data_IF_515859426133
#
_entry.id   IF_515859426133
#
_cell.length_a   1.000
_cell.length_b   1.000
_cell.length_c   1.000
_cell.angle_alpha   90.00
_cell.angle_beta   90.00
_cell.angle_gamma   90.00
#
_symmetry.space_group_name_H-M   'P 1'
#
loop_
_entity.id
_entity.type
_entity.pdbx_description
1 polymer ?
#
# COMPACT_ATOMS: atom_id res chain seq x y z
N UNK A 1 31.63 -12.16 16.09
CA UNK A 1 30.81 -10.93 15.37
C UNK A 1 29.18 -11.86 14.95
N UNK A 2 28.23 -11.48 15.59
CA UNK A 2 27.66 -10.51 15.76
C UNK A 2 26.42 -9.91 15.20
N UNK A 3 25.62 -10.34 15.19
CA UNK A 3 24.25 -9.92 14.54
C UNK A 3 23.68 -8.44 14.15
N UNK A 4 23.34 -8.40 13.18
CA UNK A 4 23.00 -6.94 12.71
C UNK A 4 21.60 -6.55 13.43
N UNK A 5 22.00 -5.59 14.31
CA UNK A 5 20.72 -4.68 14.75
C UNK A 5 19.33 -4.83 13.94
N UNK A 6 18.51 -5.96 13.87
CA UNK A 6 17.21 -5.32 13.14
C UNK A 6 16.43 -3.49 14.11
N UNK A 7 16.61 -2.72 12.98
CA UNK A 7 16.39 -1.33 13.62
C UNK A 7 14.38 -1.81 14.11
N UNK A 8 14.44 -1.97 15.18
CA UNK A 8 13.32 -1.41 16.32
C UNK A 8 13.17 -0.27 16.73
N UNK A 9 12.35 0.18 15.93
CA UNK A 9 11.19 1.62 15.74
C UNK A 9 10.41 1.15 16.54
N UNK A 10 10.01 1.21 17.81
CA UNK A 10 9.01 1.67 18.82
C UNK A 10 8.61 3.00 18.92
N UNK A 11 7.32 3.70 17.71
CA UNK A 11 6.73 4.88 18.17
C UNK A 11 5.52 4.74 18.47
N UNK A 12 5.14 5.91 19.19
CA UNK A 12 4.22 5.92 20.40
C UNK A 12 3.14 6.55 19.98
N UNK A 13 2.02 5.73 21.15
CA UNK A 13 0.36 6.54 21.22
C UNK A 13 -0.33 6.42 19.84
N UNK A 14 -1.94 5.92 21.07
CA UNK A 14 -2.66 4.77 20.50
C UNK A 14 -3.80 5.38 20.34
N UNK A 15 -3.48 6.09 18.66
CA UNK A 15 -4.64 6.40 17.88
C UNK A 15 -4.15 6.48 16.53
N UNK A 16 -3.01 6.05 16.31
CA UNK A 16 -2.65 6.20 14.70
C UNK A 16 -1.87 4.63 14.49
N UNK A 17 -2.12 3.49 14.67
CA UNK A 17 -1.36 2.67 14.69
C UNK A 17 -0.97 2.02 12.95
N UNK A 18 0.04 2.53 13.33
CA UNK A 18 1.03 1.87 11.80
C UNK A 18 0.88 0.57 11.27
N UNK A 19 0.19 0.27 9.97
CA UNK A 19 -0.03 -1.15 9.81
C UNK A 19 0.53 -1.17 8.25
N UNK A 20 0.96 -2.05 8.12
CA UNK A 20 1.30 -3.00 6.95
C UNK A 20 0.98 -3.93 5.96
N UNK A 21 0.54 -3.50 5.05
CA UNK A 21 -0.33 -4.45 4.32
C UNK A 21 0.72 -5.37 3.19
N UNK A 22 0.98 -6.24 2.70
CA UNK A 22 1.60 -7.32 1.99
C UNK A 22 0.73 -7.20 0.29
N UNK A 23 0.99 -6.46 -0.66
CA UNK A 23 0.07 -6.59 -1.83
C UNK A 23 0.63 -6.53 -3.19
N UNK A 24 0.19 -7.67 -4.26
CA UNK A 24 0.74 -7.43 -5.39
C UNK A 24 -0.24 -6.71 -6.25
N UNK A 25 1.06 -5.65 -7.04
CA UNK A 25 0.28 -4.69 -7.76
C UNK A 25 0.06 -5.70 -9.00
N UNK A 26 -0.92 -5.65 -9.79
CA UNK A 26 -1.26 -5.69 -10.82
C UNK A 26 -0.51 -5.14 -12.45
N UNK A 27 0.23 -4.82 -12.96
CA UNK A 27 0.25 -4.12 -13.98
C UNK A 27 -0.78 -4.39 -15.21
N UNK A 28 -1.21 -3.53 -15.69
CA UNK A 28 -1.98 -3.54 -17.25
C UNK A 28 -1.06 -4.09 -18.23
N UNK A 29 -1.11 -5.05 -19.07
CA UNK A 29 -0.28 -5.40 -20.01
C UNK A 29 0.58 -6.73 -19.77
N UNK A 30 -0.37 -7.98 -20.03
CA UNK A 30 0.72 -9.08 -20.16
C UNK A 30 1.78 -10.06 -19.18
N UNK A 31 2.82 -8.87 -19.19
CA UNK A 31 4.13 -9.37 -18.46
C UNK A 31 3.85 -9.33 -16.96
N UNK A 32 3.17 -10.67 -16.46
CA UNK A 32 3.24 -11.72 -15.26
C UNK A 32 4.64 -11.31 -14.46
N UNK A 33 5.39 -10.10 -14.05
CA UNK A 33 6.10 -9.41 -12.71
C UNK A 33 5.04 -9.80 -11.69
N UNK A 34 5.34 -10.35 -10.92
CA UNK A 34 4.76 -10.81 -9.49
C UNK A 34 5.82 -9.29 -8.68
N UNK A 35 5.21 -8.14 -9.11
CA UNK A 35 5.39 -7.08 -8.06
C UNK A 35 4.84 -6.63 -7.23
N UNK A 36 5.77 -7.58 -5.90
CA UNK A 36 4.99 -7.24 -4.25
C UNK A 36 5.45 -5.51 -3.76
N UNK A 37 4.39 -5.53 -3.28
CA UNK A 37 4.83 -3.95 -2.39
C UNK A 37 4.19 -4.18 -1.34
N UNK A 38 4.60 -2.75 -0.47
CA UNK A 38 4.23 -2.66 0.93
C UNK A 38 3.53 -1.60 0.95
N UNK A 39 1.71 -1.48 1.03
CA UNK A 39 0.95 -0.54 2.00
C UNK A 39 1.40 -0.35 3.14
N UNK A 40 2.13 0.66 3.44
CA UNK A 40 2.16 1.09 5.42
C UNK A 40 0.93 2.20 5.08
N UNK A 41 -0.13 2.05 6.41
CA UNK A 41 -1.15 3.30 6.42
C UNK A 41 -0.42 3.49 8.19
N UNK A 42 -0.14 4.76 8.17
CA UNK A 42 0.21 5.64 8.96
C UNK A 42 -0.10 7.05 9.33
N UNK A 43 -0.71 6.94 10.42
CA UNK A 43 -1.76 8.16 10.52
C UNK A 43 -2.41 9.41 9.56
N UNK A 44 -1.98 10.29 9.08
CA UNK A 44 -2.36 11.00 7.63
C UNK A 44 -1.93 10.26 6.57
N UNK A 45 -1.38 9.89 6.35
CA UNK A 45 -0.42 9.34 5.25
C UNK A 45 -0.59 7.86 5.07
N UNK A 46 -0.72 7.48 3.14
CA UNK A 46 -0.65 6.16 2.73
C UNK A 46 0.90 6.21 1.99
N UNK A 47 1.69 5.38 2.58
CA UNK A 47 2.78 4.79 2.11
C UNK A 47 2.83 3.64 1.11
N UNK A 48 3.38 3.65 -0.19
CA UNK A 48 3.58 2.55 -1.04
C UNK A 48 4.94 2.51 -1.14
N UNK A 49 5.78 1.24 -0.70
CA UNK A 49 6.58 0.63 -0.47
C UNK A 49 7.26 -0.07 -1.65
N UNK A 50 8.54 -0.35 -1.93
CA UNK A 50 8.85 -1.64 -2.82
C UNK A 50 8.84 -2.69 -1.69
N UNK A 51 8.71 -4.15 -2.40
CA UNK A 51 9.30 -5.24 -1.67
C UNK A 51 10.53 -5.40 -1.37
N UNK A 52 10.95 -5.64 -0.32
CA UNK A 52 12.58 -6.00 0.22
C UNK A 52 13.12 -6.99 -0.53
N UNK A 53 12.75 -7.31 -1.92
CA UNK A 53 13.51 -8.56 -2.28
C UNK A 53 14.47 -7.75 -2.77
N UNK A 54 16.00 -8.09 -2.19
CA UNK A 54 17.19 -7.46 -3.05
C UNK A 54 18.03 -7.59 -3.70
N UNK A 55 17.27 -8.08 -5.12
CA UNK A 55 17.90 -8.74 -5.87
C UNK A 55 17.65 -7.27 -7.01
N UNK A 56 17.57 -5.85 -7.27
CA UNK A 56 17.26 -5.55 -8.44
C UNK A 56 17.97 -3.96 -7.93
N UNK A 57 19.40 -3.81 -8.49
CA UNK A 57 20.15 -2.83 -8.49
C UNK A 57 19.52 -1.49 -9.39
N UNK A 58 18.74 -1.46 -10.46
CA UNK A 58 18.04 -1.02 -11.11
C UNK A 58 16.44 -0.65 -10.91
N UNK A 59 15.73 -1.05 -10.18
CA UNK A 59 14.24 -0.51 -10.04
C UNK A 59 14.73 0.61 -8.89
N UNK A 60 14.47 1.65 -9.11
CA UNK A 60 14.82 3.03 -8.28
C UNK A 60 13.24 3.21 -7.70
N UNK A 61 13.06 2.20 -7.07
CA UNK A 61 11.99 1.82 -6.12
C UNK A 61 11.74 3.04 -5.05
N UNK A 62 11.14 4.07 -5.23
CA UNK A 62 10.50 5.34 -4.83
C UNK A 62 9.60 5.01 -3.91
N UNK A 63 9.75 5.00 -2.86
CA UNK A 63 8.55 5.27 -1.98
C UNK A 63 7.88 6.34 -2.42
N UNK A 64 6.33 5.69 -2.64
CA UNK A 64 5.24 6.74 -2.67
C UNK A 64 4.51 7.10 -1.55
N UNK A 65 4.27 8.34 -0.87
CA UNK A 65 3.88 8.81 0.09
C UNK A 65 2.56 9.74 -0.32
N UNK A 66 1.08 9.37 -0.10
CA UNK A 66 -0.04 10.06 -0.10
C UNK A 66 -0.53 10.36 1.32
N UNK A 67 -0.79 11.95 1.30
CA UNK A 67 -1.86 12.19 2.02
C UNK A 67 -3.22 12.07 1.82
N UNK A 68 -4.14 11.66 3.29
CA UNK A 68 -5.37 11.41 3.07
C UNK A 68 -6.70 12.18 2.03
N UNK A 69 -5.58 13.68 2.12
CA UNK A 69 -6.43 14.47 1.06
C UNK A 69 -6.35 14.20 -0.60
N UNK A 70 -5.49 13.26 -0.65
CA UNK A 70 -5.09 13.47 -2.32
C UNK A 70 -5.75 12.27 -2.70
N UNK A 71 -6.79 11.13 -1.32
CA UNK A 71 -7.38 9.47 -1.41
C UNK A 71 -8.02 10.13 -2.30
N UNK A 72 -9.28 9.78 -3.45
CA UNK A 72 -9.98 10.37 -4.03
C UNK A 72 -11.15 8.81 -3.52
N UNK A 73 -10.74 7.96 -3.51
CA UNK A 73 -11.57 6.69 -3.69
C UNK A 73 -10.91 4.78 -3.40
N UNK A 74 -11.39 4.18 -2.66
CA UNK A 74 -10.53 2.72 -2.24
C UNK A 74 -12.04 1.71 -2.06
N UNK A 75 -12.07 0.77 -3.40
CA UNK A 75 -13.12 -0.20 -3.18
C UNK A 75 -12.63 -1.77 -3.86
N UNK A 76 -13.29 -2.49 -3.11
CA UNK A 76 -13.09 -3.87 -3.27
C UNK A 76 -13.91 -4.29 -4.60
N UNK A 77 -12.93 -5.08 -5.33
CA UNK A 77 -13.50 -5.66 -6.77
C UNK A 77 -14.65 -6.93 -6.17
N UNK A 78 -16.17 -6.64 -6.94
CA UNK A 78 -16.95 -7.62 -6.52
C UNK A 78 -16.57 -8.78 -7.30
N UNK A 79 -15.85 -8.81 -8.70
CA UNK A 79 -15.67 -9.96 -9.66
C UNK A 79 -14.69 -11.26 -8.77
N UNK A 80 -13.72 -9.99 -7.80
CA UNK A 80 -12.25 -10.90 -7.42
C UNK A 80 -12.41 -9.85 -5.80
N UNK A 81 -12.46 -10.86 -5.30
CA UNK A 81 -12.87 -10.29 -3.41
C UNK A 81 -11.07 -9.95 -3.13
N UNK A 82 -10.21 -10.34 -3.59
CA UNK A 82 -8.92 -10.27 -2.83
C UNK A 82 -8.28 -9.16 -3.66
N UNK A 83 -9.34 -8.61 -4.69
CA UNK A 83 -8.49 -7.49 -5.30
C UNK A 83 -9.27 -6.10 -4.65
N UNK A 84 -8.48 -5.25 -5.20
CA UNK A 84 -9.02 -3.97 -4.79
C UNK A 84 -8.53 -2.75 -5.50
N UNK A 85 -9.06 -1.49 -6.06
CA UNK A 85 -8.73 -0.27 -6.49
C UNK A 85 -8.64 0.72 -5.77
N UNK A 86 -7.26 1.63 -5.26
CA UNK A 86 -7.00 2.45 -4.69
C UNK A 86 -7.53 3.96 -5.82
N UNK A 87 -7.88 4.74 -5.96
CA UNK A 87 -7.61 6.17 -6.65
C UNK A 87 -7.21 7.04 -5.77
N UNK A 88 -6.08 7.61 -6.61
CA UNK A 88 -5.08 9.07 -5.69
C UNK A 88 -5.56 10.22 -6.88
N UNK A 89 -5.23 11.40 -6.26
CA UNK A 89 -5.26 12.24 -7.28
C UNK A 89 -3.89 13.20 -6.80
N UNK A 90 -2.82 13.32 -7.76
CA UNK A 90 -1.46 13.46 -7.86
C UNK A 90 -1.17 14.53 -9.12
N UNK A 91 -0.88 15.60 -8.54
CA UNK A 91 -0.71 16.51 -9.29
C UNK A 91 -1.47 17.01 -10.21
N UNK A 92 -2.55 17.04 -10.00
CA UNK A 92 -3.74 16.86 -11.25
C UNK A 92 -4.30 16.13 -11.97
N UNK A 93 -3.63 14.90 -11.83
CA UNK A 93 -3.86 13.61 -12.31
C UNK A 93 -4.13 12.78 -11.56
N UNK A 94 -5.08 11.83 -11.90
CA UNK A 94 -5.81 11.08 -11.41
C UNK A 94 -5.43 9.64 -11.76
N UNK A 95 -4.79 8.97 -10.36
CA UNK A 95 -3.57 7.60 -10.49
C UNK A 95 -4.46 6.36 -10.18
N UNK A 96 -5.11 5.56 -10.79
CA UNK A 96 -5.82 4.37 -10.30
C UNK A 96 -4.44 3.00 -10.39
N UNK A 97 -4.64 2.52 -8.89
CA UNK A 97 -3.85 1.47 -9.12
C UNK A 97 -5.05 0.33 -8.35
N UNK A 98 -4.16 -0.70 -9.36
CA UNK A 98 -5.16 -2.28 -9.22
C UNK A 98 -4.05 -3.08 -7.81
N UNK A 99 -4.43 -3.29 -6.64
CA UNK A 99 -3.71 -4.56 -6.18
C UNK A 99 -4.52 -5.84 -6.05
N UNK A 100 -3.54 -6.36 -5.49
CA UNK A 100 -4.52 -7.69 -5.20
C UNK A 100 -3.88 -8.09 -3.49
N UNK A 101 -4.39 -8.41 -2.88
CA UNK A 101 -4.33 -8.81 -1.25
C UNK A 101 -4.39 -10.30 -1.00
N UNK A 102 -3.80 -10.37 0.11
CA UNK A 102 -3.39 -11.74 0.35
C UNK A 102 -4.87 -12.70 0.31
N UNK A 103 -5.65 -12.12 0.87
CA UNK A 103 -7.18 -12.73 1.55
C UNK A 103 -8.03 -11.79 0.88
N UNK A 104 -9.58 -12.17 0.66
CA UNK A 104 -10.71 -10.82 0.84
C UNK A 104 -10.90 -10.07 1.96
N UNK A 105 -10.38 -11.03 3.14
CA UNK A 105 -10.52 -9.94 4.23
C UNK A 105 -9.59 -8.76 4.72
N UNK A 106 -8.61 -9.24 3.89
CA UNK A 106 -7.78 -8.03 4.08
C UNK A 106 -8.02 -6.68 3.11
N UNK A 107 -8.02 -7.25 1.88
CA UNK A 107 -8.62 -6.26 1.15
C UNK A 107 -9.75 -5.44 1.17
N UNK A 108 -10.50 -5.91 2.07
CA UNK A 108 -11.72 -5.15 2.47
C UNK A 108 -11.13 -4.44 3.84
N UNK A 109 -10.47 -5.02 4.53
CA UNK A 109 -10.23 -3.78 5.64
C UNK A 109 -9.29 -3.16 5.23
N UNK A 110 -8.32 -3.10 4.88
CA UNK A 110 -7.82 -2.12 3.56
C UNK A 110 -8.62 -0.99 3.20
N UNK A 111 -9.55 -1.31 2.17
CA UNK A 111 -10.34 -0.48 1.84
C UNK A 111 -11.37 0.50 2.94
N UNK A 112 -11.61 -0.17 4.02
CA UNK A 112 -12.62 0.42 5.48
C UNK A 112 -11.61 1.23 5.77
N UNK A 113 -9.99 0.71 6.07
CA UNK A 113 -8.98 1.82 6.20
C UNK A 113 -8.95 3.18 6.29
N UNK A 114 -8.42 2.84 4.86
CA UNK A 114 -8.58 3.93 3.86
C UNK A 114 -9.61 5.03 3.40
N UNK A 115 -10.64 4.56 3.62
CA UNK A 115 -12.28 5.18 3.72
C UNK A 115 -12.38 5.94 4.82
N UNK A 116 -12.13 5.15 5.83
CA UNK A 116 -12.55 5.56 7.24
C UNK A 116 -10.86 7.43 7.44
N UNK A 117 -9.99 6.75 6.92
CA UNK A 117 -8.87 7.96 6.92
C UNK A 117 -8.77 8.85 5.96
N UNK A 118 -9.57 8.73 4.78
CA UNK A 118 -10.17 10.11 4.04
C UNK A 118 -10.80 10.70 4.53
N UNK A 119 -11.98 9.98 5.50
CA UNK A 119 -13.26 10.83 6.48
C UNK A 119 -12.65 11.26 7.74
N UNK A 120 -11.62 11.11 8.27
CA UNK A 120 -10.88 11.92 8.56
C UNK A 120 -10.47 13.00 9.04
#
# INVERSE_FOLDING_TARGET
MGEIPGSSVSYLTSTEVYREYTLNRKRRGGYVGHHEQILAIDGDYIRILPSSNRTLLFDSGKTASYLRNTIHDCRQSKKAPSHFKLVVNRDRERKVYEYEAKTPQQAQEICQRIMQLKDS
#
